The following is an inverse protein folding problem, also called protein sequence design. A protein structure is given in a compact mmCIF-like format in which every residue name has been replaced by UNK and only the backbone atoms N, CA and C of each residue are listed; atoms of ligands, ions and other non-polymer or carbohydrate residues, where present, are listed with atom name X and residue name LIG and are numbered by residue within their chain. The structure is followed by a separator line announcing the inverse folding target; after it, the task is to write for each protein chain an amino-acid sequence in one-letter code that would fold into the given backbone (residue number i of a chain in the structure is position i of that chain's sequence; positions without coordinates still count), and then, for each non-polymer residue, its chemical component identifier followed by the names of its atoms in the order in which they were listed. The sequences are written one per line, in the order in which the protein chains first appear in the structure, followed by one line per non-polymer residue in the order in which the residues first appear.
data_IF_653895377289
#
_entry.id   IF_653895377289
#
_cell.length_a   1.000
_cell.length_b   1.000
_cell.length_c   1.000
_cell.angle_alpha   90.00
_cell.angle_beta   90.00
_cell.angle_gamma   90.00
#
_symmetry.space_group_name_H-M   'P 1'
#
loop_
_entity.id
_entity.type
_entity.pdbx_description
1 polymer ?
#
# COMPACT_ATOMS: atom_id res chain seq x y z
N UNK A 1 -6.61 -2.52 12.30
CA UNK A 1 -5.52 -3.04 12.50
C UNK A 1 -4.73 -3.23 11.53
N UNK A 2 -4.13 -2.74 10.83
CA UNK A 2 -3.46 -3.24 9.69
C UNK A 2 -3.15 -4.75 9.39
N UNK A 3 -3.11 -5.82 8.31
CA UNK A 3 -2.42 -6.48 8.49
C UNK A 3 -0.99 -6.63 8.11
N UNK A 4 -0.45 -7.54 9.18
CA UNK A 4 0.76 -7.74 9.59
C UNK A 4 1.92 -7.80 8.21
N UNK A 5 1.65 -8.50 7.21
CA UNK A 5 2.43 -8.56 6.22
C UNK A 5 2.50 -7.47 5.32
N UNK A 6 1.44 -6.96 4.76
CA UNK A 6 0.95 -5.51 4.17
C UNK A 6 1.86 -4.25 4.98
N UNK A 7 1.42 -4.59 6.20
CA UNK A 7 2.14 -3.25 6.91
C UNK A 7 3.57 -3.37 6.64
N UNK A 8 4.28 -4.66 6.56
CA UNK A 8 5.49 -4.76 6.53
C UNK A 8 5.88 -4.33 5.53
N UNK A 9 4.99 -4.62 4.50
CA UNK A 9 5.87 -4.26 2.67
C UNK A 9 5.57 -2.45 2.54
N UNK A 10 4.72 -2.15 3.10
CA UNK A 10 4.41 -0.56 3.02
C UNK A 10 5.55 0.25 4.03
N UNK A 11 5.90 -0.41 5.13
CA UNK A 11 7.23 0.08 5.91
C UNK A 11 8.39 0.39 4.85
N UNK A 12 8.96 -0.91 4.39
CA UNK A 12 9.63 -1.17 3.24
C UNK A 12 10.13 0.27 2.08
N UNK A 13 8.95 0.66 1.97
CA UNK A 13 8.70 1.99 1.12
C UNK A 13 8.31 2.88 1.77
N UNK A 14 8.30 3.38 2.66
CA UNK A 14 8.65 4.52 3.42
C UNK A 14 9.43 5.22 4.41
N UNK A 15 10.64 5.66 3.75
CA UNK A 15 11.71 6.39 4.17
C UNK A 15 11.81 7.25 5.43
N UNK A 16 10.47 7.90 6.00
CA UNK A 16 10.21 8.58 6.64
C UNK A 16 9.41 8.06 7.96
N UNK A 17 9.19 6.62 7.86
CA UNK A 17 8.36 6.40 9.05
C UNK A 17 9.47 5.52 9.27
N UNK A 18 9.55 5.63 11.17
CA UNK A 18 10.39 4.78 11.86
C UNK A 18 9.65 3.70 12.89
N UNK A 19 10.64 2.76 13.14
CA UNK A 19 10.03 1.57 13.57
C UNK A 19 9.30 2.22 14.56
N UNK A 20 9.50 2.94 15.28
CA UNK A 20 8.09 3.59 16.76
C UNK A 20 7.34 3.63 16.13
N UNK A 21 7.03 4.89 14.72
CA UNK A 21 5.82 5.09 14.20
C UNK A 21 4.64 4.08 14.57
N UNK A 22 3.57 3.99 14.62
CA UNK A 22 2.43 3.60 14.35
C UNK A 22 1.27 4.10 12.91
N UNK A 23 1.36 2.85 12.01
CA UNK A 23 1.00 3.17 10.95
C UNK A 23 -0.45 2.59 11.08
N UNK A 24 -1.21 3.39 10.52
CA UNK A 24 -3.36 3.89 10.41
C UNK A 24 -3.19 2.95 9.36
N UNK A 25 -4.84 2.64 9.05
CA UNK A 25 -5.65 2.94 7.95
C UNK A 25 -5.40 4.17 7.35
N UNK A 26 -5.37 4.86 8.17
CA UNK A 26 -6.03 6.19 7.69
C UNK A 26 -4.34 7.56 7.57
N UNK A 27 -2.89 6.67 7.77
CA UNK A 27 -2.10 7.81 7.68
C UNK A 27 -1.49 7.80 6.39
N UNK A 28 -1.45 9.34 6.13
CA UNK A 28 -0.92 10.13 5.02
C UNK A 28 0.22 9.17 4.16
N UNK A 29 0.40 8.33 3.44
CA UNK A 29 1.81 7.67 3.04
C UNK A 29 2.68 8.55 2.17
N UNK A 30 2.26 9.85 1.37
CA UNK A 30 2.94 10.85 0.87
C UNK A 30 3.63 11.64 2.12
N UNK A 31 3.07 12.01 3.21
CA UNK A 31 3.94 12.60 4.04
C UNK A 31 5.15 11.76 4.56
N UNK A 32 4.36 10.22 4.47
CA UNK A 32 6.02 9.06 5.25
C UNK A 32 6.82 8.84 4.00
N UNK A 33 6.65 9.33 2.96
CA UNK A 33 7.52 9.32 2.24
C UNK A 33 7.63 8.49 0.38
N UNK A 34 6.33 8.31 0.31
CA UNK A 34 6.11 7.58 -0.74
C UNK A 34 5.45 8.76 -2.26
N UNK A 35 6.97 8.38 -2.80
CA UNK A 35 7.12 9.22 -4.06
C UNK A 35 6.43 8.07 -5.25
N UNK A 36 6.38 8.58 -6.36
CA UNK A 36 6.25 8.24 -8.29
C UNK A 36 6.75 6.28 -7.91
N UNK A 37 8.31 6.63 -7.60
CA UNK A 37 9.25 5.90 -7.55
C UNK A 37 8.67 4.70 -6.76
N UNK A 38 8.41 4.95 -5.74
CA UNK A 38 7.99 3.91 -4.41
C UNK A 38 6.80 3.53 -4.60
N UNK A 39 6.19 4.17 -5.50
CA UNK A 39 4.79 3.75 -5.31
C UNK A 39 4.79 2.69 -6.44
N UNK A 40 5.84 2.81 -7.59
CA UNK A 40 6.07 1.71 -8.53
C UNK A 40 6.26 0.33 -7.63
N UNK A 41 7.63 0.91 -7.10
CA UNK A 41 8.49 -0.85 -6.50
C UNK A 41 7.46 -1.11 -5.49
N UNK A 42 6.39 -0.59 -4.29
CA UNK A 42 5.52 -1.02 -3.73
C UNK A 42 4.15 -2.15 -4.45
N UNK A 43 3.78 -1.36 -5.86
CA UNK A 43 2.69 -1.70 -6.32
C UNK A 43 3.23 -3.32 -7.21
N UNK A 44 4.37 -3.60 -7.34
CA UNK A 44 5.24 -4.70 -8.00
C UNK A 44 5.86 -5.66 -6.63
N UNK A 45 5.71 -4.72 -5.82
CA UNK A 45 5.95 -6.16 -4.53
C UNK A 45 4.75 -6.37 -4.25
N UNK A 46 3.24 -6.06 -3.72
CA UNK A 46 2.59 -6.04 -3.82
C UNK A 46 1.73 -7.22 -4.21
N UNK A 47 1.92 -7.15 -5.89
CA UNK A 47 1.88 -8.26 -6.82
C UNK A 47 1.86 -9.26 -6.96
N UNK A 48 3.65 -9.13 -6.58
CA UNK A 48 4.08 -10.56 -6.04
C UNK A 48 3.90 -11.15 -4.77
N UNK A 49 3.53 -10.60 -4.12
CA UNK A 49 3.51 -11.07 -2.56
C UNK A 49 1.39 -11.77 -2.83
N UNK A 50 0.72 -11.04 -3.33
CA UNK A 50 -0.08 -11.44 -2.93
C UNK A 50 -0.78 -12.05 -4.73
N UNK A 51 -0.12 -11.96 -5.42
CA UNK A 51 -0.26 -12.68 -7.09
C UNK A 51 -1.43 -11.89 -7.41
N UNK A 52 -1.44 -10.68 -8.01
CA UNK A 52 -2.48 -10.02 -7.74
C UNK A 52 -1.94 -9.05 -9.16
N UNK A 53 -2.57 -8.51 -10.20
CA UNK A 53 -2.36 -7.67 -10.96
C UNK A 53 -3.18 -6.11 -10.73
N UNK A 54 -2.52 -5.15 -10.69
CA UNK A 54 -2.80 -4.00 -10.23
C UNK A 54 -3.35 -3.51 -11.83
N UNK A 55 -4.42 -2.85 -12.52
CA UNK A 55 -4.48 -2.63 -13.95
C UNK A 55 -4.79 -0.95 -13.66
N UNK A 56 -4.57 -0.46 -14.87
CA UNK A 56 -4.12 1.06 -15.21
C UNK A 56 -5.58 1.66 -14.48
N UNK A 57 -6.90 1.49 -14.27
CA UNK A 57 -7.72 2.12 -13.48
C UNK A 57 -7.60 1.85 -12.20
N UNK A 58 -6.66 0.92 -11.27
CA UNK A 58 -6.63 1.35 -9.68
C UNK A 58 -5.23 1.91 -9.44
N UNK A 59 -4.64 2.82 -10.90
CA UNK A 59 -3.19 3.50 -10.23
C UNK A 59 -3.50 5.30 -10.21
N UNK A 60 -4.58 5.20 -8.99
CA UNK A 60 -4.72 6.76 -9.15
C UNK A 60 -4.09 7.00 -8.31
N UNK A 61 -3.57 8.24 -7.98
CA UNK A 61 -3.30 8.84 -7.01
C UNK A 61 -4.28 8.65 -5.54
N UNK A 62 -5.28 8.43 -5.47
CA UNK A 62 -5.62 8.27 -4.24
C UNK A 62 -5.56 7.20 -3.86
N UNK A 63 -5.65 6.15 -5.00
CA UNK A 63 -5.51 4.79 -4.37
C UNK A 63 -4.11 4.28 -3.58
N UNK A 64 -3.04 5.27 -3.50
CA UNK A 64 -1.94 5.52 -2.78
C UNK A 64 -1.90 6.48 -1.30
N UNK A 65 -3.10 7.33 -1.50
CA UNK A 65 -3.04 8.03 -0.48
C UNK A 65 -3.29 7.53 1.03
N UNK A 66 -3.27 6.72 1.28
CA UNK A 66 -3.60 5.92 2.26
C UNK A 66 -3.44 4.59 2.63
N UNK A 67 -2.78 3.61 3.48
CA UNK A 67 -3.01 2.16 3.59
C UNK A 67 -4.39 1.60 3.04
N UNK A 68 -5.28 2.38 3.74
CA UNK A 68 -6.76 2.00 3.51
C UNK A 68 -7.36 1.69 2.63
N UNK A 69 -7.14 3.12 1.42
CA UNK A 69 -7.27 3.11 0.49
C UNK A 69 -6.92 2.31 -0.72
N UNK A 70 -5.06 2.15 -0.14
CA UNK A 70 -4.38 1.18 -1.02
C UNK A 70 -5.39 -0.73 -0.41
N UNK A 71 -5.13 -0.91 0.32
CA UNK A 71 -5.92 -2.41 0.93
C UNK A 71 -7.28 -2.44 0.04
N UNK A 72 -8.06 -1.29 0.06
CA UNK A 72 -9.23 -1.78 -0.38
C UNK A 72 -9.27 -2.27 -2.00
N UNK A 73 -8.31 -1.34 -2.57
CA UNK A 73 -8.20 -1.87 -4.50
C UNK A 73 -7.65 -3.12 -4.65
N UNK A 74 -6.82 -3.07 -3.09
CA UNK A 74 -6.12 -4.61 -3.28
C UNK A 74 -6.81 -6.01 -3.13
N UNK A 75 -7.53 -5.49 -2.10
CA UNK A 75 -8.71 -6.62 -1.87
C UNK A 75 -9.86 -6.98 -3.11
N UNK A 76 -9.73 -6.25 -3.42
CA UNK A 76 -11.15 -6.35 -4.65
C UNK A 76 -10.13 -7.01 -5.46
N UNK A 77 -8.91 -7.32 -5.60
CA UNK A 77 -8.10 -7.69 -6.87
C UNK A 77 -7.97 -9.56 -6.36
N UNK A 78 -7.39 -9.16 -4.94
CA UNK A 78 -7.27 -10.75 -4.32
C UNK A 78 -9.05 -11.49 -4.49
N UNK A 79 -9.93 -10.70 -4.78
CA UNK A 79 -11.30 -11.22 -4.89
C UNK A 79 -11.90 -11.97 -3.75
N UNK A 80 -11.00 -11.65 -2.57
CA UNK A 80 -11.45 -12.00 -1.37
C UNK A 80 -13.00 -11.64 -1.06
N UNK A 81 -14.10 -12.50 -0.62
CA UNK A 81 -15.74 -12.21 -0.25
C UNK A 81 -15.46 -11.36 0.78
N UNK A 82 -16.07 -10.48 0.60
CA UNK A 82 -16.56 -9.29 1.84
C UNK A 82 -16.76 -10.09 3.05
#
# INVERSE_FOLDING_TARGET
MLEKQFEEILRRHLPFISADDEMTWESDLRDLGLDSVGMVDLLSQLEGEYQVRFVDEALEMETFATPGTLWGALSRLIGTPA
#
